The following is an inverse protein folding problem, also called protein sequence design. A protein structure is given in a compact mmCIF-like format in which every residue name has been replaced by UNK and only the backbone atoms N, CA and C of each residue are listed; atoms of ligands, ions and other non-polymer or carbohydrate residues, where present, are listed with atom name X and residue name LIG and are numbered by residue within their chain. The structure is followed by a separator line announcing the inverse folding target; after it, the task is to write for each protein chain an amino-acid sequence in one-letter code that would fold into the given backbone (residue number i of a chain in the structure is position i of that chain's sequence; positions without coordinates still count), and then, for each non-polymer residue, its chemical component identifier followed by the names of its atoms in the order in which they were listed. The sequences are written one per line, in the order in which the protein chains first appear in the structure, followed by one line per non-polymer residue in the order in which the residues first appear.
data_IF_644910450922
#
_entry.id   IF_644910450922
#
_cell.length_a   1.000
_cell.length_b   1.000
_cell.length_c   1.000
_cell.angle_alpha   90.00
_cell.angle_beta   90.00
_cell.angle_gamma   90.00
#
_symmetry.space_group_name_H-M   'P 1'
#
loop_
_entity.id
_entity.type
_entity.pdbx_description
1 polymer ?
#
# COMPACT_ATOMS: atom_id res chain seq x y z
N UNK A 1 13.86 -15.09 -17.68
CA UNK A 1 13.77 -13.91 -18.21
C UNK A 1 15.43 -13.76 -18.24
N UNK A 2 15.83 -12.31 -18.86
CA UNK A 2 17.19 -11.72 -18.89
C UNK A 2 16.90 -10.62 -17.52
N UNK A 3 16.83 -10.91 -16.54
CA UNK A 3 16.95 -9.62 -15.74
C UNK A 3 17.73 -8.48 -16.24
N UNK A 4 19.03 -8.31 -16.39
CA UNK A 4 20.14 -7.73 -16.68
C UNK A 4 20.18 -6.58 -17.84
N UNK A 5 19.12 -7.62 -19.22
CA UNK A 5 18.67 -6.86 -20.09
C UNK A 5 17.91 -6.29 -19.64
N UNK A 6 16.28 -6.33 -18.92
CA UNK A 6 15.33 -5.56 -18.31
C UNK A 6 15.73 -4.71 -17.63
N UNK A 7 16.54 -4.62 -17.05
CA UNK A 7 17.49 -3.39 -16.04
C UNK A 7 17.79 -2.32 -17.21
N UNK A 8 18.41 -2.78 -17.71
CA UNK A 8 19.25 -2.19 -19.12
C UNK A 8 18.29 -1.38 -19.57
N UNK A 9 17.27 -1.60 -20.02
CA UNK A 9 16.17 -0.99 -21.04
C UNK A 9 15.39 -0.32 -20.21
N UNK A 10 15.00 -0.46 -18.64
CA UNK A 10 14.66 0.21 -17.67
C UNK A 10 14.87 1.68 -16.74
N UNK A 11 16.37 1.66 -17.21
CA UNK A 11 17.42 2.14 -16.74
C UNK A 11 18.31 3.04 -17.53
N UNK A 12 17.72 3.23 -19.12
CA UNK A 12 18.23 3.90 -20.23
C UNK A 12 19.63 4.97 -19.85
N UNK A 13 19.96 5.49 -18.67
CA UNK A 13 20.68 6.55 -18.39
C UNK A 13 22.02 5.58 -17.90
N UNK A 14 21.78 4.06 -17.36
CA UNK A 14 22.87 3.33 -16.96
C UNK A 14 23.56 2.67 -18.43
N UNK A 15 24.48 2.65 -18.87
CA UNK A 15 24.94 1.31 -19.72
C UNK A 15 24.92 0.03 -19.07
N UNK A 16 24.81 -0.83 -20.14
CA UNK A 16 24.25 -2.41 -19.60
C UNK A 16 25.29 -3.28 -18.77
N UNK A 17 26.69 -2.62 -19.12
CA UNK A 17 27.63 -3.11 -18.43
C UNK A 17 27.82 -2.57 -17.04
N UNK A 18 27.31 -1.40 -16.48
CA UNK A 18 27.57 -1.10 -15.43
C UNK A 18 26.26 -1.40 -14.70
N UNK A 19 25.24 -1.78 -15.06
CA UNK A 19 24.15 -2.44 -14.80
C UNK A 19 24.40 -4.05 -14.23
N UNK A 20 25.42 -4.73 -15.11
CA UNK A 20 25.47 -5.82 -14.73
C UNK A 20 27.23 -5.82 -13.45
N UNK A 21 27.42 -4.81 -13.36
CA UNK A 21 28.43 -4.70 -12.26
C UNK A 21 27.79 -4.39 -11.20
N UNK A 22 26.79 -3.31 -11.34
CA UNK A 22 26.04 -3.52 -10.26
C UNK A 22 25.12 -4.38 -9.26
N UNK A 23 25.19 -5.27 -10.47
CA UNK A 23 24.04 -6.21 -10.14
C UNK A 23 25.26 -7.31 -9.53
N UNK A 24 26.02 -7.30 -9.79
CA UNK A 24 27.38 -8.23 -8.95
C UNK A 24 27.99 -7.48 -8.38
N UNK A 25 28.02 -6.22 -7.66
CA UNK A 25 28.82 -6.01 -5.87
C UNK A 25 27.39 -5.74 -5.37
N UNK A 26 25.94 -5.58 -5.87
CA UNK A 26 24.97 -6.07 -4.55
C UNK A 26 24.66 -8.11 -4.52
N UNK A 27 25.27 -8.44 -5.51
CA UNK A 27 25.31 -10.16 -4.53
C UNK A 27 26.53 -10.22 -4.11
N UNK A 28 27.41 -9.62 -4.33
CA UNK A 28 28.80 -9.84 -2.83
C UNK A 28 27.79 -9.09 -1.71
N UNK A 29 27.25 -8.50 -1.69
CA UNK A 29 26.47 -8.30 -0.12
C UNK A 29 27.30 -6.47 0.15
N UNK A 30 27.64 -6.19 -1.44
CA UNK A 30 28.13 -4.60 -1.00
C UNK A 30 26.53 -3.66 -0.75
N UNK A 31 26.72 -2.86 0.39
CA UNK A 31 25.65 -1.68 0.25
C UNK A 31 25.62 -0.59 -0.43
N UNK A 32 24.68 -0.58 -0.72
CA UNK A 32 24.36 1.10 -1.78
C UNK A 32 25.39 1.76 -1.63
N UNK A 33 25.51 2.72 -0.25
CA UNK A 33 26.04 3.75 0.32
C UNK A 33 27.72 3.63 -0.26
N UNK A 34 28.46 1.92 0.36
CA UNK A 34 29.41 1.57 -0.26
C UNK A 34 29.92 1.69 -1.65
N UNK A 35 28.60 0.93 -2.56
CA UNK A 35 28.88 1.04 -4.19
C UNK A 35 29.18 2.47 -4.84
N UNK A 36 28.01 3.65 -4.12
CA UNK A 36 28.13 4.89 -4.25
C UNK A 36 29.69 5.15 -4.70
N UNK A 37 29.76 5.21 -3.11
CA UNK A 37 31.10 6.12 -2.88
C UNK A 37 32.74 5.40 -3.27
N UNK A 38 32.76 3.85 -3.36
CA UNK A 38 33.75 3.04 -3.56
C UNK A 38 34.25 2.47 -4.65
N UNK A 39 32.89 2.09 -5.37
CA UNK A 39 32.77 1.54 -6.34
C UNK A 39 32.20 2.09 -8.35
N UNK A 40 31.79 3.23 -8.20
CA UNK A 40 32.15 4.84 -9.17
C UNK A 40 32.58 4.37 -10.38
N UNK A 41 33.90 3.97 -10.98
CA UNK A 41 34.03 3.61 -11.62
C UNK A 41 33.43 2.61 -12.70
N UNK A 42 33.03 1.35 -11.88
CA UNK A 42 31.93 -0.03 -12.06
C UNK A 42 30.68 0.63 -12.18
N UNK A 43 30.62 1.14 -11.79
CA UNK A 43 28.98 2.02 -12.07
C UNK A 43 28.75 3.34 -12.92
N UNK A 44 29.34 3.70 -14.00
CA UNK A 44 29.34 4.89 -14.03
C UNK A 44 29.20 5.83 -13.77
N UNK A 45 29.58 6.04 -12.42
CA UNK A 45 29.55 7.05 -11.00
C UNK A 45 27.61 7.26 -11.03
N UNK A 46 26.97 6.48 -11.34
CA UNK A 46 25.62 5.95 -11.10
C UNK A 46 25.36 6.98 -9.51
N UNK A 47 24.68 7.57 -9.31
CA UNK A 47 24.30 8.27 -7.63
C UNK A 47 23.46 7.09 -6.64
N UNK A 48 23.45 7.62 -5.85
CA UNK A 48 23.04 6.22 -4.53
C UNK A 48 21.25 6.52 -4.41
N UNK A 49 20.64 7.51 -6.01
CA UNK A 49 19.09 6.87 -5.61
C UNK A 49 18.96 6.38 -7.32
N UNK A 50 20.33 6.09 -7.91
CA UNK A 50 19.77 5.43 -8.99
C UNK A 50 20.11 3.80 -8.47
N UNK A 51 20.92 3.89 -8.17
CA UNK A 51 21.44 2.88 -7.12
C UNK A 51 20.74 1.90 -6.45
N UNK A 52 19.46 2.63 -5.53
CA UNK A 52 18.47 1.74 -4.79
C UNK A 52 17.56 1.76 -5.57
N UNK A 53 17.04 2.67 -6.66
CA UNK A 53 16.00 2.53 -7.79
C UNK A 53 16.14 1.10 -8.14
N UNK A 54 17.46 0.71 -8.49
CA UNK A 54 17.69 -0.59 -9.03
C UNK A 54 18.11 -1.72 -9.04
N UNK A 55 18.09 -1.41 -7.54
CA UNK A 55 18.37 -2.66 -6.24
C UNK A 55 16.84 -3.13 -5.71
N UNK A 56 16.05 -2.01 -5.82
CA UNK A 56 14.51 -2.36 -5.38
C UNK A 56 14.01 -2.96 -6.53
N UNK A 57 14.03 -2.53 -8.18
CA UNK A 57 13.92 -3.54 -9.17
C UNK A 57 14.62 -4.84 -9.61
N UNK A 58 15.70 -4.90 -9.08
CA UNK A 58 15.98 -6.26 -8.90
C UNK A 58 16.05 -7.41 -8.17
N UNK A 59 15.37 -6.62 -6.84
CA UNK A 59 14.75 -7.53 -6.23
C UNK A 59 13.21 -7.97 -6.49
N UNK A 60 12.90 -7.24 -7.13
CA UNK A 60 11.69 -7.23 -7.60
C UNK A 60 11.25 -8.38 -8.68
N UNK A 61 12.35 -8.09 -9.79
CA UNK A 61 12.41 -8.87 -11.01
C UNK A 61 12.92 -10.40 -10.38
N UNK A 62 13.48 -10.43 -9.24
CA UNK A 62 13.94 -12.21 -8.93
C UNK A 62 12.59 -12.02 -8.31
N UNK A 63 11.93 -11.64 -7.60
CA UNK A 63 11.03 -12.38 -6.88
C UNK A 63 9.92 -13.16 -7.77
N UNK A 64 9.93 -12.53 -8.76
CA UNK A 64 8.88 -12.76 -10.02
C UNK A 64 9.08 -13.77 -10.81
N UNK A 65 10.84 -14.13 -10.65
CA UNK A 65 10.99 -15.04 -11.60
C UNK A 65 10.71 -16.31 -10.52
N UNK A 66 11.57 -16.29 -9.27
CA UNK A 66 11.33 -17.26 -8.21
C UNK A 66 9.78 -17.71 -8.62
N UNK A 67 8.50 -16.73 -8.54
CA UNK A 67 7.30 -16.95 -8.13
C UNK A 67 7.02 -17.65 -9.19
N UNK A 68 7.25 -17.16 -10.60
CA UNK A 68 7.29 -17.87 -11.90
C UNK A 68 7.61 -19.48 -12.07
N UNK A 69 9.01 -20.18 -11.49
CA UNK A 69 9.75 -20.96 -11.07
C UNK A 69 8.48 -22.21 -9.90
N UNK A 70 8.30 -21.23 -8.74
CA UNK A 70 7.15 -22.48 -8.44
C UNK A 70 6.08 -22.34 -8.65
N UNK A 71 5.35 -21.45 -9.35
CA UNK A 71 3.78 -21.99 -9.95
C UNK A 71 3.71 -23.04 -11.07
N UNK A 72 5.24 -22.88 -12.04
CA UNK A 72 5.64 -23.99 -13.04
C UNK A 72 6.02 -25.35 -12.54
N UNK A 73 6.67 -25.51 -11.28
CA UNK A 73 7.03 -26.84 -10.39
C UNK A 73 5.30 -26.87 -10.14
N UNK A 74 4.75 -26.29 -9.32
CA UNK A 74 2.92 -26.95 -9.13
C UNK A 74 2.47 -27.26 -10.15
N UNK A 75 1.95 -26.58 -10.81
CA UNK A 75 1.39 -26.85 -12.23
C UNK A 75 2.14 -28.13 -12.95
N UNK A 76 3.43 -28.38 -13.31
CA UNK A 76 3.79 -29.82 -13.58
C UNK A 76 3.55 -31.19 -12.89
N UNK A 77 3.59 -30.73 -11.27
CA UNK A 77 3.23 -31.77 -10.18
C UNK A 77 2.01 -31.93 -10.09
N UNK A 78 0.90 -31.47 -10.77
CA UNK A 78 -0.39 -31.74 -11.09
C UNK A 78 -0.89 -32.75 -12.55
N UNK A 79 0.79 -32.83 -13.23
CA UNK A 79 0.48 -33.23 -14.82
C UNK A 79 -1.05 -32.14 -15.56
N UNK A 80 -0.46 -30.84 -15.51
CA UNK A 80 -1.53 -30.48 -15.85
C UNK A 80 -0.90 -29.07 -17.09
N UNK A 81 0.88 -29.00 -17.00
CA UNK A 81 1.62 -27.87 -17.90
C UNK A 81 1.12 -28.11 -19.51
N UNK A 82 1.49 -27.37 -19.87
CA UNK A 82 1.52 -27.21 -21.90
C UNK A 82 2.31 -26.62 -22.03
N UNK A 83 2.94 -26.81 -23.39
CA UNK A 83 3.68 -25.53 -23.64
C UNK A 83 3.42 -23.98 -23.80
N UNK A 84 2.09 -24.20 -24.09
CA UNK A 84 1.44 -22.69 -24.49
C UNK A 84 1.58 -22.18 -23.20
N UNK A 85 0.92 -23.02 -21.74
CA UNK A 85 0.80 -22.30 -20.93
C UNK A 85 2.36 -22.14 -20.26
N UNK A 86 3.49 -22.67 -20.22
CA UNK A 86 4.79 -22.44 -19.64
C UNK A 86 5.45 -21.49 -20.68
N UNK A 87 4.90 -21.48 -21.64
CA UNK A 87 4.92 -20.29 -22.73
C UNK A 87 4.41 -18.87 -22.32
N UNK A 88 3.41 -18.91 -21.79
CA UNK A 88 2.67 -17.54 -21.00
C UNK A 88 3.60 -17.28 -19.96
N UNK A 89 3.86 -18.47 -18.89
CA UNK A 89 4.03 -18.18 -17.40
C UNK A 89 5.49 -16.89 -17.35
N UNK A 90 6.06 -17.91 -18.43
CA UNK A 90 7.32 -17.10 -19.05
C UNK A 90 7.59 -15.89 -19.28
N UNK A 91 6.50 -15.75 -20.21
CA UNK A 91 6.28 -14.30 -21.25
C UNK A 91 5.33 -13.25 -19.88
N UNK A 92 5.17 -13.68 -18.96
CA UNK A 92 4.31 -12.88 -18.07
C UNK A 92 5.32 -11.64 -16.97
N UNK A 93 4.55 -10.57 -17.16
CA UNK A 93 5.98 -9.46 -17.02
C UNK A 93 5.48 -8.69 -15.47
N UNK A 94 4.61 -9.35 -14.60
CA UNK A 94 4.34 -8.84 -13.62
C UNK A 94 3.43 -9.74 -12.66
N UNK A 95 3.32 -9.94 -11.29
CA UNK A 95 3.28 -10.89 -10.32
C UNK A 95 1.75 -11.20 -10.13
N UNK A 96 1.20 -10.71 -11.10
CA UNK A 96 -0.34 -10.18 -10.87
C UNK A 96 -0.80 -11.35 -12.31
N UNK A 97 0.01 -11.46 -12.91
CA UNK A 97 -0.19 -11.96 -14.10
C UNK A 97 0.19 -13.26 -14.12
N UNK A 98 1.38 -13.77 -13.23
CA UNK A 98 1.62 -15.26 -12.74
C UNK A 98 0.41 -15.72 -11.89
N UNK A 99 0.08 -14.71 -10.91
CA UNK A 99 -1.06 -15.61 -10.55
C UNK A 99 -2.24 -15.31 -10.85
N UNK A 100 -2.78 -14.84 -12.07
CA UNK A 100 -3.75 -14.86 -13.10
C UNK A 100 -4.16 -16.45 -13.38
N UNK A 101 -2.28 -16.16 -14.09
CA UNK A 101 -1.52 -18.18 -14.73
C UNK A 101 -2.11 -18.89 -14.22
N UNK A 102 -1.87 -19.02 -12.39
CA UNK A 102 -1.89 -19.82 -11.35
C UNK A 102 -3.35 -20.32 -10.71
N UNK A 103 -4.01 -19.00 -11.25
CA UNK A 103 -5.58 -19.52 -10.47
C UNK A 103 -6.59 -20.60 -10.55
N UNK A 104 -5.96 -20.99 -12.08
CA UNK A 104 -7.29 -22.23 -12.10
C UNK A 104 -6.61 -23.83 -11.43
N UNK A 105 -4.92 -23.90 -11.29
CA UNK A 105 -4.70 -24.45 -10.43
C UNK A 105 -4.17 -24.89 -9.26
N UNK A 106 -4.34 -23.55 -8.60
CA UNK A 106 -4.67 -23.08 -6.94
C UNK A 106 -5.46 -24.17 -6.41
N UNK A 107 -4.98 -25.15 -5.04
CA UNK A 107 -6.35 -25.61 -4.39
C UNK A 107 -6.82 -24.81 -3.88
N UNK A 108 -8.28 -24.85 -4.02
CA UNK A 108 -9.36 -23.89 -3.57
C UNK A 108 -10.00 -25.23 -2.76
N UNK A 109 -10.67 -24.44 -1.63
CA UNK A 109 -11.58 -24.89 -0.90
C UNK A 109 -12.93 -25.09 -1.39
N UNK A 110 -13.52 -25.77 -1.19
CA UNK A 110 -15.01 -26.44 -1.57
C UNK A 110 -15.79 -25.87 -2.21
N UNK A 111 -16.05 -25.15 -3.59
CA UNK A 111 -16.64 -24.60 -4.31
C UNK A 111 -17.89 -25.29 -5.00
N UNK A 112 -18.56 -24.41 -5.43
CA UNK A 112 -20.10 -24.88 -6.39
C UNK A 112 -19.64 -25.69 -7.64
N UNK A 113 -18.22 -25.39 -8.14
CA UNK A 113 -17.72 -25.80 -9.33
C UNK A 113 -16.89 -27.35 -8.45
N UNK A 114 -16.35 -27.19 -7.91
CA UNK A 114 -15.47 -28.67 -7.20
C UNK A 114 -17.01 -29.50 -6.80
N UNK A 115 -17.89 -29.54 -6.21
CA UNK A 115 -19.00 -29.99 -6.11
C UNK A 115 -19.82 -30.44 -7.29
N UNK A 116 -19.79 -30.23 -7.79
CA UNK A 116 -20.36 -30.41 -9.32
C UNK A 116 -19.45 -30.98 -10.20
N UNK A 117 -17.73 -30.71 -10.33
CA UNK A 117 -17.11 -32.02 -10.55
C UNK A 117 -16.99 -33.08 -9.92
N UNK A 118 -16.81 -32.81 -8.31
CA UNK A 118 -17.06 -34.41 -7.64
C UNK A 118 -18.71 -35.10 -7.98
N UNK A 119 -19.25 -34.81 -8.54
CA UNK A 119 -20.46 -35.35 -9.08
C UNK A 119 -21.09 -35.58 -10.43
N UNK A 120 -19.34 -35.32 -11.05
CA UNK A 120 -18.90 -36.29 -12.41
C UNK A 120 -19.75 -34.65 -13.55
N UNK A 121 -20.17 -33.52 -13.44
CA UNK A 121 -20.78 -32.80 -14.59
C UNK A 121 -19.57 -32.30 -15.65
N UNK A 122 -18.27 -32.45 -15.22
CA UNK A 122 -16.95 -31.77 -16.06
C UNK A 122 -17.44 -31.95 -17.61
N UNK A 123 -18.28 -33.67 -17.91
CA UNK A 123 -17.95 -33.65 -19.58
C UNK A 123 -19.49 -32.40 -20.02
N UNK A 124 -20.74 -32.46 -18.64
CA UNK A 124 -21.68 -31.72 -19.33
C UNK A 124 -20.65 -30.00 -19.51
N UNK A 125 -19.94 -29.44 -18.84
CA UNK A 125 -19.81 -28.68 -18.93
C UNK A 125 -18.63 -28.10 -20.28
N UNK A 126 -17.96 -28.83 -20.45
CA UNK A 126 -17.24 -29.36 -21.44
C UNK A 126 -18.07 -29.02 -22.89
N UNK A 127 -19.42 -29.67 -23.13
CA UNK A 127 -20.18 -30.38 -23.34
C UNK A 127 -20.88 -28.51 -23.89
N UNK A 128 -21.15 -27.84 -23.35
CA UNK A 128 -21.97 -26.70 -23.47
C UNK A 128 -21.04 -25.85 -23.67
N UNK A 129 -20.03 -25.62 -23.29
CA UNK A 129 -18.87 -24.81 -23.62
C UNK A 129 -19.01 -24.36 -25.07
N UNK A 130 -18.21 -26.20 -25.66
CA UNK A 130 -18.22 -26.01 -27.13
C UNK A 130 -19.47 -25.58 -27.92
N UNK A 131 -20.57 -25.43 -27.49
CA UNK A 131 -21.67 -24.61 -28.01
C UNK A 131 -22.20 -25.54 -29.92
N UNK A 132 -22.10 -26.54 -29.40
CA UNK A 132 -22.63 -27.30 -30.58
C UNK A 132 -23.94 -27.12 -31.23
N UNK A 133 -24.14 -26.57 -32.37
CA UNK A 133 -25.93 -26.43 -32.35
C UNK A 133 -26.13 -27.91 -32.54
N UNK A 134 -25.89 -29.06 -33.43
CA UNK A 134 -26.34 -30.19 -33.61
C UNK A 134 -26.74 -30.85 -32.03
N UNK A 135 -26.28 -30.35 -30.99
CA UNK A 135 -26.37 -31.43 -29.59
C UNK A 135 -27.71 -30.42 -29.05
N UNK A 136 -28.33 -31.63 -28.75
CA UNK A 136 -30.14 -31.57 -27.38
C UNK A 136 -29.10 -31.31 -26.33
N UNK A 137 -28.65 -30.24 -25.36
CA UNK A 137 -28.40 -30.00 -24.46
C UNK A 137 -28.76 -30.45 -23.27
N UNK A 138 -30.26 -30.39 -23.64
CA UNK A 138 -31.05 -31.06 -22.69
C UNK A 138 -31.19 -33.00 -22.09
N UNK A 139 -31.48 -32.94 -23.46
CA UNK A 139 -31.15 -34.82 -23.84
C UNK A 139 -29.74 -35.02 -23.03
N UNK A 140 -28.52 -34.30 -23.93
CA UNK A 140 -27.25 -34.55 -22.72
C UNK A 140 -26.97 -34.99 -21.56
N UNK A 141 -27.80 -33.76 -20.82
CA UNK A 141 -27.68 -33.52 -19.07
C UNK A 141 -28.82 -34.66 -18.70
N UNK A 142 -29.73 -35.10 -19.24
CA UNK A 142 -30.28 -36.50 -18.83
C UNK A 142 -29.11 -37.69 -18.62
N UNK A 143 -28.49 -37.62 -19.04
CA UNK A 143 -27.20 -38.66 -19.32
C UNK A 143 -26.54 -39.00 -17.59
N UNK A 144 -26.55 -37.56 -17.23
CA UNK A 144 -25.51 -37.17 -15.54
C UNK A 144 -26.37 -36.88 -14.82
N UNK A 145 -27.96 -37.39 -14.58
CA UNK A 145 -29.30 -37.40 -13.96
C UNK A 145 -28.47 -39.12 -12.88
N UNK A 146 -28.23 -38.41 -11.78
CA UNK A 146 -28.07 -39.72 -10.69
C UNK A 146 -28.39 -39.18 -9.25
N UNK A 147 -28.82 -39.23 -8.63
CA UNK A 147 -29.95 -38.83 -7.34
C UNK A 147 -28.83 -39.32 -6.40
N UNK A 148 -27.87 -40.46 -6.24
CA UNK A 148 -27.37 -40.90 -5.14
C UNK A 148 -25.86 -39.78 -5.29
N UNK A 149 -25.34 -39.41 -6.22
CA UNK A 149 -24.87 -38.08 -6.23
C UNK A 149 -25.27 -36.78 -5.87
N UNK A 150 -26.50 -36.70 -5.77
CA UNK A 150 -27.21 -35.38 -5.57
C UNK A 150 -27.66 -34.46 -6.64
N UNK A 151 -27.55 -35.05 -8.11
CA UNK A 151 -28.03 -34.46 -9.29
C UNK A 151 -29.22 -35.57 -9.35
N UNK A 152 -30.47 -34.96 -8.66
CA UNK A 152 -31.47 -35.68 -8.82
C UNK A 152 -32.38 -35.22 -10.46
N UNK A 153 -31.95 -34.18 -11.09
CA UNK A 153 -32.75 -34.70 -12.33
C UNK A 153 -31.52 -33.16 -13.67
N UNK A 154 -32.49 -32.90 -14.86
CA UNK A 154 -31.85 -32.45 -15.77
C UNK A 154 -31.20 -31.24 -15.56
N UNK A 155 -32.32 -30.47 -14.97
CA UNK A 155 -31.87 -29.35 -14.60
C UNK A 155 -30.94 -28.79 -13.62
N UNK A 156 -30.78 -29.72 -11.95
CA UNK A 156 -29.31 -29.45 -11.43
C UNK A 156 -28.41 -30.13 -12.48
N UNK A 157 -28.21 -30.86 -13.04
CA UNK A 157 -27.19 -31.41 -13.77
C UNK A 157 -26.47 -29.94 -14.62
N UNK A 158 -27.46 -28.99 -15.66
CA UNK A 158 -27.30 -28.06 -16.16
C UNK A 158 -26.80 -27.13 -15.17
N UNK A 159 -27.82 -26.57 -13.80
CA UNK A 159 -26.98 -25.59 -13.02
C UNK A 159 -25.53 -26.17 -12.35
N UNK A 160 -25.17 -27.66 -12.22
CA UNK A 160 -23.97 -27.74 -12.04
C UNK A 160 -23.13 -27.58 -12.70
N UNK A 161 -23.26 -27.59 -14.42
CA UNK A 161 -22.27 -27.35 -14.99
C UNK A 161 -22.20 -25.81 -15.55
N UNK A 162 -22.79 -25.19 -14.98
CA UNK A 162 -22.90 -23.48 -15.27
C UNK A 162 -22.36 -23.43 -13.94
N UNK A 163 -22.22 -23.98 -12.49
CA UNK A 163 -21.23 -23.36 -11.54
C UNK A 163 -19.92 -23.77 -12.38
N UNK A 164 -19.60 -24.83 -12.74
CA UNK A 164 -18.44 -25.09 -13.58
C UNK A 164 -17.62 -23.92 -14.31
N UNK A 165 -19.00 -24.04 -15.64
CA UNK A 165 -18.19 -23.15 -16.36
C UNK A 165 -18.22 -21.13 -15.74
N UNK A 166 -18.98 -20.91 -14.83
CA UNK A 166 -18.25 -19.63 -14.06
C UNK A 166 -17.30 -19.32 -13.40
N UNK A 167 -16.75 -20.84 -12.80
CA UNK A 167 -15.40 -20.67 -12.28
C UNK A 167 -14.02 -20.85 -13.46
N UNK A 168 -14.77 -21.44 -14.58
CA UNK A 168 -13.87 -21.40 -15.39
C UNK A 168 -13.45 -20.11 -16.01
N UNK A 169 -14.07 -19.65 -16.30
CA UNK A 169 -14.50 -17.43 -16.79
C UNK A 169 -14.09 -16.74 -15.27
N UNK A 170 -14.57 -16.81 -14.76
CA UNK A 170 -14.16 -16.68 -13.06
C UNK A 170 -12.69 -16.11 -13.27
N UNK A 171 -11.70 -17.49 -13.30
CA UNK A 171 -10.15 -17.50 -13.14
C UNK A 171 -9.44 -17.64 -14.61
N UNK A 172 -10.37 -17.39 -15.88
CA UNK A 172 -9.80 -16.65 -17.50
C UNK A 172 -9.01 -15.52 -16.71
N UNK A 173 -7.25 -15.47 -17.43
CA UNK A 173 -6.28 -14.49 -16.59
C UNK A 173 -6.77 -13.07 -17.94
N UNK A 174 -7.05 -13.96 -19.17
CA UNK A 174 -7.08 -12.61 -20.24
C UNK A 174 -8.69 -12.15 -19.47
N UNK A 175 -9.85 -12.87 -19.44
CA UNK A 175 -11.04 -11.48 -18.36
C UNK A 175 -10.64 -11.05 -17.74
N UNK A 176 -9.85 -11.39 -16.08
CA UNK A 176 -9.35 -10.84 -15.30
C UNK A 176 -8.85 -9.74 -15.60
N UNK A 177 -7.33 -9.58 -16.83
CA UNK A 177 -7.24 -8.68 -17.28
C UNK A 177 -7.34 -7.49 -17.59
N UNK A 178 -8.84 -8.01 -18.70
CA UNK A 178 -9.50 -7.04 -18.94
C UNK A 178 -10.18 -6.22 -18.42
N UNK A 179 -11.22 -7.06 -17.75
CA UNK A 179 -11.71 -6.69 -16.24
C UNK A 179 -11.20 -5.37 -15.64
N UNK A 180 -9.83 -5.97 -15.16
CA UNK A 180 -8.97 -5.36 -14.07
C UNK A 180 -8.62 -3.95 -14.52
N UNK A 181 -8.42 -3.92 -16.21
CA UNK A 181 -8.03 -2.71 -16.57
C UNK A 181 -9.33 -1.17 -16.96
N UNK A 182 -10.61 -1.99 -17.21
CA UNK A 182 -11.61 -1.23 -17.34
C UNK A 182 -12.06 -0.69 -15.59
N UNK A 183 -11.80 -1.43 -14.82
CA UNK A 183 -12.59 -1.10 -13.85
C UNK A 183 -11.27 0.13 -12.88
N UNK A 184 -9.88 -0.28 -13.62
CA UNK A 184 -8.68 1.35 -12.86
C UNK A 184 -8.94 2.30 -13.93
N UNK A 185 -9.58 2.08 -15.15
CA UNK A 185 -9.56 3.12 -16.02
C UNK A 185 -11.00 4.21 -15.97
N UNK A 186 -12.38 3.10 -16.03
CA UNK A 186 -13.51 3.94 -15.89
C UNK A 186 -14.45 3.18 -14.59
N UNK A 187 -14.39 2.34 -13.22
CA UNK A 187 -14.50 2.21 -12.27
C UNK A 187 -14.88 3.79 -11.65
N UNK A 188 -15.77 3.53 -10.64
CA UNK A 188 -16.17 4.95 -9.73
C UNK A 188 -16.10 4.40 -8.32
N UNK A 189 -14.93 4.54 -7.36
CA UNK A 189 -15.22 4.49 -5.85
C UNK A 189 -16.37 4.89 -5.24
N UNK A 190 -17.16 4.82 -4.79
CA UNK A 190 -18.09 4.91 -4.02
C UNK A 190 -18.03 4.95 -2.38
N UNK A 191 -18.70 6.01 -1.64
CA UNK A 191 -18.10 5.77 -0.39
C UNK A 191 -19.35 6.08 0.71
N UNK A 192 -19.79 5.72 1.66
CA UNK A 192 -21.09 5.83 2.48
C UNK A 192 -20.86 5.97 3.76
N UNK A 193 -21.37 7.23 4.32
CA UNK A 193 -21.16 7.65 5.87
C UNK A 193 -21.72 6.09 6.70
N UNK A 194 -21.37 5.40 7.50
CA UNK A 194 -21.89 4.53 8.61
C UNK A 194 -21.57 5.04 10.00
N UNK A 195 -22.54 4.61 10.87
CA UNK A 195 -22.16 4.79 12.11
C UNK A 195 -22.25 6.43 12.18
N UNK A 196 -22.65 7.36 12.04
CA UNK A 196 -22.89 8.71 11.67
C UNK A 196 -23.03 9.07 13.57
N UNK A 197 -23.10 8.93 14.64
CA UNK A 197 -23.35 8.94 15.52
C UNK A 197 -22.43 9.28 16.32
N UNK A 198 -21.09 8.13 16.07
CA UNK A 198 -20.08 7.63 17.00
C UNK A 198 -18.95 9.03 16.79
N UNK A 199 -18.33 9.26 17.79
CA UNK A 199 -17.28 10.52 18.18
C UNK A 199 -16.07 9.85 17.13
N UNK A 200 -15.58 10.85 16.55
CA UNK A 200 -14.40 10.00 14.90
C UNK A 200 -15.27 10.17 13.32
N UNK A 201 -16.74 10.01 13.30
CA UNK A 201 -17.35 10.18 12.26
C UNK A 201 -17.41 11.19 11.16
N UNK A 202 -17.44 12.79 11.96
CA UNK A 202 -17.32 13.78 12.02
C UNK A 202 -15.86 14.47 11.13
N UNK A 203 -15.09 13.71 11.46
CA UNK A 203 -13.65 13.85 10.41
C UNK A 203 -14.01 13.20 9.04
N UNK A 204 -15.07 11.88 8.79
CA UNK A 204 -14.91 11.62 7.49
C UNK A 204 -16.20 12.07 6.70
N UNK A 205 -16.86 12.90 7.27
CA UNK A 205 -18.13 13.82 6.69
C UNK A 205 -17.80 14.37 5.51
N UNK A 206 -17.03 14.55 4.78
CA UNK A 206 -16.37 15.03 3.23
C UNK A 206 -16.75 13.90 2.31
N UNK A 207 -16.66 12.55 3.11
CA UNK A 207 -17.04 11.23 2.37
C UNK A 207 -18.59 10.50 2.31
N UNK A 208 -19.09 11.16 2.54
CA UNK A 208 -20.47 11.11 3.49
C UNK A 208 -21.23 10.33 2.48
N UNK A 209 -21.19 10.79 1.47
CA UNK A 209 -21.86 10.26 0.03
C UNK A 209 -21.07 10.76 -1.32
N UNK A 210 -19.85 10.49 -1.58
CA UNK A 210 -19.03 10.35 -2.36
C UNK A 210 -18.17 9.51 -3.29
N UNK A 211 -18.29 9.93 -4.69
CA UNK A 211 -18.11 9.07 -5.69
C UNK A 211 -17.13 10.23 -6.71
N UNK A 212 -16.39 8.91 -6.94
CA UNK A 212 -14.92 9.57 -7.77
C UNK A 212 -14.33 8.02 -9.07
N UNK A 213 -13.86 9.25 -9.91
CA UNK A 213 -13.68 7.87 -10.76
C UNK A 213 -11.90 7.17 -9.95
N UNK A 214 -11.68 6.23 -10.49
CA UNK A 214 -10.96 5.14 -9.85
C UNK A 214 -9.37 5.80 -10.30
N UNK A 215 -9.54 6.21 -11.70
CA UNK A 215 -8.38 7.02 -12.72
C UNK A 215 -7.76 8.47 -11.87
N UNK A 216 -8.65 9.15 -11.41
CA UNK A 216 -8.27 10.67 -10.67
C UNK A 216 -8.43 10.21 -9.55
N UNK A 217 -8.88 9.61 -8.81
CA UNK A 217 -8.76 10.08 -7.11
C UNK A 217 -7.37 9.87 -6.67
N UNK A 218 -6.93 10.65 -6.20
CA UNK A 218 -5.67 11.49 -5.00
C UNK A 218 -5.62 9.90 -4.25
N UNK A 219 -4.48 10.16 -3.86
CA UNK A 219 -3.49 8.80 -3.30
C UNK A 219 -3.81 9.10 -1.70
N UNK A 220 -3.73 10.59 -1.22
CA UNK A 220 -4.51 10.80 -0.02
C UNK A 220 -5.75 10.55 0.96
N UNK A 221 -6.72 10.54 -0.66
CA UNK A 221 -8.13 10.35 -0.14
C UNK A 221 -8.49 8.64 -0.25
N UNK A 222 -7.40 8.26 -1.12
CA UNK A 222 -7.59 7.10 -0.97
C UNK A 222 -7.04 6.01 0.50
N UNK A 223 -6.24 7.32 1.10
CA UNK A 223 -5.78 6.42 2.46
C UNK A 223 -6.37 7.51 3.32
N UNK A 224 -7.23 8.06 3.28
CA UNK A 224 -8.40 8.49 4.38
C UNK A 224 -9.63 7.50 4.08
N UNK A 225 -10.31 7.08 2.65
CA UNK A 225 -11.17 6.07 2.92
C UNK A 225 -11.13 4.94 3.10
N UNK A 226 -9.85 4.42 3.05
CA UNK A 226 -9.35 2.93 3.34
C UNK A 226 -9.25 3.29 5.42
N UNK A 227 -8.67 4.42 5.82
CA UNK A 227 -8.63 4.53 6.95
C UNK A 227 -10.17 4.76 7.77
N UNK A 228 -11.17 5.61 7.43
CA UNK A 228 -12.42 5.39 7.85
C UNK A 228 -13.11 4.30 7.47
N UNK A 229 -13.32 3.24 6.25
CA UNK A 229 -13.81 2.17 6.46
C UNK A 229 -12.85 0.59 7.21
N UNK A 230 -11.15 1.08 8.02
CA UNK A 230 -10.99 0.38 8.61
C UNK A 230 -11.05 0.61 10.16
N UNK A 231 -11.76 1.83 10.33
CA UNK A 231 -12.18 2.34 11.90
C UNK A 231 -14.03 2.15 11.76
N UNK A 232 -14.12 1.84 11.07
CA UNK A 232 -16.06 1.34 10.84
C UNK A 232 -16.93 2.40 10.71
N UNK A 233 -16.48 3.57 10.20
CA UNK A 233 -17.35 4.63 9.75
C UNK A 233 -17.65 5.20 8.44
N UNK A 234 -16.43 4.51 7.31
CA UNK A 234 -17.23 4.60 5.81
C UNK A 234 -17.61 3.18 5.47
N UNK A 235 -18.33 2.79 4.47
CA UNK A 235 -18.42 1.68 3.46
C UNK A 235 -17.71 1.73 1.82
N UNK A 236 -17.21 1.41 1.43
CA UNK A 236 -16.49 1.81 0.24
C UNK A 236 -16.33 0.47 -0.57
N UNK A 237 -17.02 1.14 -1.83
CA UNK A 237 -17.16 -0.05 -2.81
C UNK A 237 -16.28 0.82 -4.19
N UNK A 238 -16.23 -0.37 -5.45
CA UNK A 238 -15.81 -0.07 -6.74
C UNK A 238 -16.62 -0.01 -7.31
N UNK A 239 -17.68 0.39 -7.95
CA UNK A 239 -18.69 0.25 -9.10
C UNK A 239 -18.00 0.22 -10.63
N UNK A 240 -18.95 -0.45 -11.38
CA UNK A 240 -19.03 -0.42 -12.81
C UNK A 240 -19.62 -0.61 -13.87
N UNK A 241 -20.13 -0.46 -14.90
CA UNK A 241 -21.24 -1.02 -15.49
C UNK A 241 -21.55 -2.44 -15.56
N UNK A 242 -21.82 -2.78 -14.87
CA UNK A 242 -22.37 -4.11 -15.21
C UNK A 242 -22.71 -5.09 -16.30
N UNK A 243 -23.38 -4.05 -17.00
CA UNK A 243 -23.79 -5.26 -18.45
C UNK A 243 -22.66 -4.59 -19.32
N UNK A 244 -21.29 -3.97 -19.49
CA UNK A 244 -20.22 -3.93 -20.09
C UNK A 244 -19.88 -4.34 -19.65
N UNK A 245 -19.35 -4.92 -18.18
CA UNK A 245 -18.34 -6.13 -17.52
C UNK A 245 -18.27 -7.39 -17.98
N UNK A 246 -20.09 -7.96 -17.90
CA UNK A 246 -20.44 -8.98 -18.44
C UNK A 246 -20.47 -9.54 -19.93
N UNK A 247 -20.53 -8.50 -20.71
CA UNK A 247 -20.22 -8.47 -22.20
C UNK A 247 -18.67 -8.94 -22.18
N UNK A 248 -17.40 -8.48 -21.76
CA UNK A 248 -16.15 -8.20 -21.96
C UNK A 248 -16.09 -9.35 -21.06
N UNK A 249 -16.58 -10.24 -19.91
CA UNK A 249 -16.40 -11.74 -19.62
C UNK A 249 -16.68 -12.38 -20.58
N UNK A 250 -18.05 -12.23 -21.25
CA UNK A 250 -18.46 -13.47 -22.42
C UNK A 250 -17.42 -13.32 -23.27
N UNK A 251 -16.66 -12.30 -23.89
CA UNK A 251 -16.95 -11.93 -25.22
C UNK A 251 -15.54 -13.46 -25.67
N UNK A 252 -15.11 -13.54 -25.08
CA UNK A 252 -14.02 -14.77 -25.72
C UNK A 252 -14.94 -16.19 -24.94
N UNK A 253 -15.70 -16.13 -25.04
CA UNK A 253 -16.83 -17.63 -24.59
C UNK A 253 -17.89 -17.93 -25.59
N UNK A 254 -18.81 -16.57 -25.73
CA UNK A 254 -20.03 -16.64 -26.28
C UNK A 254 -20.07 -17.46 -27.83
N UNK A 255 -20.58 -18.15 -28.44
CA UNK A 255 -20.83 -18.09 -29.59
C UNK A 255 -22.11 -18.04 -30.40
N UNK A 256 -22.14 -18.37 -31.61
CA UNK A 256 -23.78 -17.85 -32.61
C UNK A 256 -24.71 -18.99 -31.66
N UNK A 257 -25.94 -18.36 -31.33
CA UNK A 257 -27.32 -18.16 -30.74
C UNK A 257 -27.41 -19.63 -30.70
N UNK A 258 -28.01 -19.96 -29.72
CA UNK A 258 -28.31 -21.46 -28.67
C UNK A 258 -28.93 -21.79 -27.81
N UNK A 259 -29.59 -22.45 -27.32
CA UNK A 259 -29.92 -22.50 -26.25
C UNK A 259 -28.76 -23.21 -24.99
N UNK A 260 -27.59 -23.78 -26.02
CA UNK A 260 -26.03 -23.89 -25.27
C UNK A 260 -25.61 -22.22 -24.80
N UNK A 261 -25.71 -21.54 -25.66
CA UNK A 261 -25.20 -19.92 -25.23
C UNK A 261 -26.04 -19.22 -24.65
N UNK A 262 -27.38 -19.15 -24.43
CA UNK A 262 -27.97 -19.05 -23.46
C UNK A 262 -27.23 -19.23 -21.84
N UNK A 263 -26.94 -20.82 -21.64
CA UNK A 263 -26.62 -21.38 -20.64
C UNK A 263 -25.13 -20.78 -20.46
N UNK A 264 -24.27 -20.95 -20.94
CA UNK A 264 -23.27 -19.94 -21.09
C UNK A 264 -23.59 -18.88 -20.61
N UNK A 265 -24.21 -17.65 -21.49
CA UNK A 265 -24.32 -16.49 -20.68
C UNK A 265 -24.45 -16.07 -19.32
N UNK A 266 -25.83 -17.16 -18.72
CA UNK A 266 -26.34 -17.34 -17.60
C UNK A 266 -25.25 -17.54 -16.46
N UNK A 267 -24.14 -18.59 -17.00
CA UNK A 267 -23.09 -19.09 -15.97
C UNK A 267 -21.87 -17.59 -15.91
N UNK A 268 -21.73 -16.91 -17.18
CA UNK A 268 -20.73 -15.70 -17.24
C UNK A 268 -21.66 -15.03 -16.62
N UNK A 269 -22.79 -14.78 -16.22
CA UNK A 269 -23.72 -13.22 -15.77
C UNK A 269 -23.52 -14.09 -13.69
N UNK A 270 -23.73 -15.18 -13.46
CA UNK A 270 -23.37 -15.77 -12.05
C UNK A 270 -22.14 -15.41 -11.88
N UNK A 271 -21.10 -15.61 -12.98
CA UNK A 271 -19.58 -16.02 -12.18
C UNK A 271 -19.01 -14.89 -12.46
N UNK A 272 -19.64 -13.50 -13.06
CA UNK A 272 -19.40 -11.79 -12.74
C UNK A 272 -20.11 -11.58 -11.41
N UNK A 273 -20.86 -12.03 -11.19
CA UNK A 273 -21.74 -11.26 -10.12
C UNK A 273 -20.98 -11.58 -8.93
N UNK A 274 -20.61 -13.12 -8.80
CA UNK A 274 -20.39 -13.97 -7.96
C UNK A 274 -18.67 -14.21 -7.48
N UNK A 275 -17.93 -14.19 -8.26
CA UNK A 275 -16.12 -14.53 -8.27
C UNK A 275 -15.82 -13.22 -8.67
N UNK A 276 -16.32 -12.74 -9.97
CA UNK A 276 -15.01 -11.94 -10.66
C UNK A 276 -15.45 -10.27 -10.08
N UNK A 277 -16.54 -10.01 -9.59
CA UNK A 277 -16.70 -8.72 -9.50
C UNK A 277 -15.78 -8.52 -8.22
N UNK A 278 -16.36 -9.34 -6.89
CA UNK A 278 -15.63 -9.24 -5.71
C UNK A 278 -14.35 -9.57 -5.25
N UNK A 279 -13.73 -10.15 -6.42
CA UNK A 279 -12.03 -10.43 -6.88
C UNK A 279 -11.25 -9.18 -7.52
N UNK A 280 -12.31 -8.73 -8.43
CA UNK A 280 -11.51 -7.57 -9.24
C UNK A 280 -11.70 -6.33 -8.23
N UNK A 281 -12.67 -5.92 -7.69
CA UNK A 281 -12.96 -4.64 -6.82
C UNK A 281 -11.88 -4.88 -5.58
N UNK A 282 -11.60 -6.22 -5.12
CA UNK A 282 -10.59 -6.34 -4.05
C UNK A 282 -9.05 -5.84 -4.90
N UNK A 283 -8.60 -6.23 -5.66
CA UNK A 283 -7.57 -6.32 -6.79
C UNK A 283 -7.56 -4.77 -6.97
N UNK A 284 -8.37 -4.29 -7.31
CA UNK A 284 -7.76 -2.76 -7.41
C UNK A 284 -7.63 -1.96 -6.44
N UNK A 285 -8.80 -1.92 -5.34
CA UNK A 285 -8.57 -1.48 -4.39
C UNK A 285 -7.05 -1.49 -3.63
N UNK A 286 -6.18 -3.50 -3.78
CA UNK A 286 -5.16 -3.23 -3.26
C UNK A 286 -3.73 -2.23 -4.34
N UNK A 287 -4.00 -2.20 -5.72
CA UNK A 287 -3.38 -1.70 -6.25
C UNK A 287 -3.38 -0.14 -5.93
N UNK A 288 -4.86 0.67 -5.92
CA UNK A 288 -5.01 2.10 -5.51
C UNK A 288 -4.49 2.28 -4.16
N UNK A 289 -4.11 1.34 -2.70
CA UNK A 289 -3.75 1.21 -1.93
C UNK A 289 -2.08 1.31 -2.00
N UNK A 290 -1.27 0.24 -2.34
CA UNK A 290 0.09 -0.17 -3.10
C UNK A 290 0.28 1.54 -3.42
N UNK A 291 0.00 1.78 -4.52
CA UNK A 291 0.19 3.11 -5.40
C UNK A 291 0.05 4.66 -3.99
N UNK A 292 -0.94 4.05 -3.38
CA UNK A 292 -1.08 5.93 -2.20
C UNK A 292 -0.13 5.33 -1.52
N UNK A 293 0.39 4.16 -0.89
CA UNK A 293 1.01 4.27 0.22
C UNK A 293 2.71 4.46 0.04
N UNK A 294 2.94 4.34 -1.17
CA UNK A 294 4.32 4.04 -1.67
C UNK A 294 4.85 5.95 -2.41
N UNK A 295 3.40 6.92 -2.22
CA UNK A 295 3.60 7.86 -2.71
C UNK A 295 3.53 8.64 -1.53
N UNK A 296 3.14 8.52 -0.44
CA UNK A 296 2.74 8.89 0.96
C UNK A 296 4.58 8.50 1.75
N UNK A 297 5.05 7.29 1.56
CA UNK A 297 6.36 6.65 2.12
C UNK A 297 7.05 7.80 1.35
N UNK A 298 7.27 8.35 -0.15
CA UNK A 298 8.33 9.22 -0.83
C UNK A 298 8.02 10.30 -0.12
N UNK A 299 6.93 10.84 -0.02
CA UNK A 299 7.08 12.49 0.92
C UNK A 299 7.31 12.24 2.36
N UNK A 300 7.10 10.92 3.03
CA UNK A 300 7.63 11.07 4.18
C UNK A 300 9.52 11.09 3.93
N UNK A 301 9.89 10.47 3.27
CA UNK A 301 10.97 10.65 2.64
C UNK A 301 11.58 11.76 2.24
N UNK A 302 10.75 12.37 1.64
CA UNK A 302 11.61 14.09 0.64
C UNK A 302 11.15 15.09 2.59
N UNK A 303 10.85 14.86 3.53
CA UNK A 303 10.35 15.40 4.90
C UNK A 303 11.62 15.29 5.88
N UNK A 304 11.83 13.87 5.96
CA UNK A 304 12.85 13.26 6.72
C UNK A 304 14.64 13.79 6.37
N UNK A 305 14.61 13.47 5.25
CA UNK A 305 15.57 14.09 4.57
C UNK A 305 16.00 15.70 5.13
N UNK A 306 15.51 16.74 5.00
CA UNK A 306 15.75 18.07 5.30
C UNK A 306 15.91 17.58 7.22
N UNK A 307 15.60 17.25 7.73
CA UNK A 307 15.52 16.82 8.76
C UNK A 307 16.60 16.64 9.30
N UNK A 308 17.18 15.13 8.47
CA UNK A 308 18.55 14.32 8.89
C UNK A 308 19.68 15.24 8.48
N UNK A 309 19.58 16.44 7.57
CA UNK A 309 20.44 17.23 6.97
C UNK A 309 20.76 18.56 7.27
N UNK A 310 20.04 19.07 8.68
CA UNK A 310 20.18 20.29 9.05
C UNK A 310 21.29 20.30 9.59
N UNK A 311 21.85 21.80 9.89
CA UNK A 311 23.45 21.51 9.99
C UNK A 311 23.27 21.95 11.61
N UNK A 312 24.27 20.96 12.39
CA UNK A 312 23.92 20.76 13.76
C UNK A 312 24.83 22.18 14.27
N UNK A 313 23.74 22.39 15.48
CA UNK A 313 24.55 23.67 16.36
C UNK A 313 25.90 22.85 17.32
N UNK A 314 26.53 23.25 17.18
CA UNK A 314 28.17 22.46 18.04
C UNK A 314 28.65 23.64 19.21
N UNK A 315 28.78 23.17 20.37
CA UNK A 315 29.55 23.77 21.37
C UNK A 315 28.95 25.03 21.75
N UNK A 316 27.34 24.60 21.80
CA UNK A 316 26.60 25.56 22.49
C UNK A 316 25.66 25.36 23.96
N UNK A 317 25.72 25.79 24.51
CA UNK A 317 24.67 25.33 25.76
C UNK A 317 23.44 25.65 25.52
N UNK A 318 22.55 24.80 25.64
CA UNK A 318 21.31 24.88 24.85
C UNK A 318 20.20 24.77 25.81
N UNK A 319 19.23 25.49 26.23
CA UNK A 319 17.59 25.18 27.03
C UNK A 319 17.20 24.86 25.78
N UNK A 320 16.45 23.19 26.45
CA UNK A 320 15.27 22.95 25.10
C UNK A 320 13.77 23.03 25.85
N UNK A 321 13.16 23.54 25.68
CA UNK A 321 11.54 23.55 25.93
C UNK A 321 10.65 22.53 24.76
N UNK A 322 9.98 22.13 25.74
CA UNK A 322 8.94 21.26 25.04
C UNK A 322 7.67 21.69 25.51
N UNK A 323 6.94 22.65 24.54
CA UNK A 323 5.77 23.16 25.09
C UNK A 323 4.90 22.27 25.21
N UNK A 324 3.58 22.55 26.00
CA UNK A 324 2.61 22.17 26.74
C UNK A 324 1.50 23.02 27.52
N UNK A 325 0.88 22.72 27.00
CA UNK A 325 -0.44 23.48 27.89
C UNK A 325 -1.04 22.98 29.77
N UNK A 326 -1.38 22.00 29.69
CA UNK A 326 -1.90 21.71 31.05
C UNK A 326 -0.57 21.17 31.43
N UNK A 327 0.27 20.14 31.06
CA UNK A 327 1.20 19.29 31.77
C UNK A 327 2.49 20.75 31.92
N UNK A 328 2.18 21.84 31.32
CA UNK A 328 3.85 22.47 31.46
C UNK A 328 4.95 22.26 29.89
N UNK A 329 5.67 23.10 30.25
CA UNK A 329 6.77 23.32 29.36
C UNK A 329 7.35 22.67 30.05
N UNK A 330 8.42 21.56 29.07
CA UNK A 330 9.39 20.49 29.85
C UNK A 330 10.65 21.36 29.74
N UNK A 331 11.31 21.68 30.39
CA UNK A 331 12.72 22.13 30.72
C UNK A 331 14.10 20.82 30.38
N UNK A 332 14.58 21.15 30.20
CA UNK A 332 16.29 20.42 29.90
C UNK A 332 17.40 21.55 29.72
N UNK A 333 18.51 21.74 30.30
CA UNK A 333 19.76 22.55 29.80
C UNK A 333 20.80 21.37 29.68
N UNK A 334 21.28 21.49 28.55
CA UNK A 334 22.37 20.70 27.63
C UNK A 334 23.52 21.34 27.67
N UNK A 335 24.81 20.68 28.21
CA UNK A 335 26.35 21.35 27.52
C UNK A 335 26.30 21.27 26.53
N UNK A 336 27.49 22.09 25.52
CA UNK A 336 28.18 21.70 24.34
C UNK A 336 28.46 20.41 23.62
N UNK A 337 28.64 19.24 25.08
CA UNK A 337 28.67 17.66 24.62
C UNK A 337 27.47 17.41 24.44
N UNK A 338 26.49 17.92 24.83
CA UNK A 338 25.17 17.07 24.91
C UNK A 338 24.55 16.85 26.37
N UNK A 339 25.55 16.67 27.16
CA UNK A 339 24.97 16.05 28.43
C UNK A 339 24.38 17.24 29.43
N UNK A 340 23.05 16.58 30.21
CA UNK A 340 22.27 17.07 30.85
C UNK A 340 22.62 18.00 32.14
N UNK A 341 22.45 18.78 32.68
CA UNK A 341 22.62 19.97 33.31
C UNK A 341 21.59 19.96 34.45
N UNK A 342 20.30 20.25 33.91
CA UNK A 342 19.07 20.26 34.62
C UNK A 342 17.82 20.50 34.06
N UNK A 343 17.08 19.78 34.77
CA UNK A 343 15.75 19.19 34.64
C UNK A 343 14.56 20.53 34.92
N UNK A 344 13.24 21.21 34.56
CA UNK A 344 12.13 21.62 35.24
C UNK A 344 11.27 21.55 34.65
N UNK A 345 10.07 22.36 35.37
CA UNK A 345 8.55 22.27 34.48
C UNK A 345 8.21 23.57 34.62
N UNK A 346 7.91 24.53 33.37
CA UNK A 346 7.40 25.64 33.88
C UNK A 346 6.11 26.02 33.30
N UNK A 347 4.86 26.90 33.85
CA UNK A 347 3.69 27.03 32.76
C UNK A 347 3.62 28.51 32.45
N UNK A 348 4.14 29.04 31.44
CA UNK A 348 4.44 29.54 30.52
C UNK A 348 3.05 30.34 29.83
N UNK A 349 2.34 29.27 29.28
CA UNK A 349 1.27 29.13 28.44
C UNK A 349 0.16 28.98 28.80
N UNK A 350 -0.83 29.57 28.79
CA UNK A 350 -2.36 29.70 29.14
C UNK A 350 -2.90 28.31 29.64
N UNK A 351 -3.34 28.40 30.60
CA UNK A 351 -4.27 27.59 31.24
C UNK A 351 -4.10 27.73 32.71
N UNK A 352 -5.05 26.80 33.68
CA UNK A 352 -5.23 26.86 35.21
C UNK A 352 -4.30 27.09 35.83
N UNK A 353 -2.78 26.42 35.76
CA UNK A 353 -1.41 26.41 36.40
C UNK A 353 -0.43 27.73 35.62
N UNK A 354 -0.96 28.83 34.87
CA UNK A 354 -0.35 29.30 34.39
C UNK A 354 0.02 30.60 35.22
N UNK A 355 1.68 30.32 35.10
CA UNK A 355 2.56 31.60 36.25
C UNK A 355 3.63 31.71 35.24
N UNK A 356 2.98 32.97 34.73
CA UNK A 356 4.46 33.63 33.56
C UNK A 356 5.47 34.12 34.50
N UNK A 357 5.28 34.63 35.85
CA UNK A 357 6.17 35.63 36.51
C UNK A 357 7.39 34.51 37.31
N UNK A 358 6.99 33.17 37.59
CA UNK A 358 8.14 31.96 38.14
C UNK A 358 8.42 31.12 37.06
N UNK A 359 7.67 31.39 35.85
CA UNK A 359 8.54 30.63 34.47
C UNK A 359 9.38 31.32 33.94
N UNK A 360 9.67 32.89 34.24
CA UNK A 360 10.60 33.55 33.46
C UNK A 360 11.37 34.23 34.65
N UNK A 361 11.11 34.33 36.05
CA UNK A 361 12.51 33.65 37.25
C UNK A 361 13.65 32.97 37.04
N UNK A 362 12.18 31.42 37.10
CA UNK A 362 12.86 30.23 37.01
C UNK A 362 13.93 30.52 35.57
N UNK A 363 13.82 30.47 34.32
CA UNK A 363 14.49 30.97 33.68
C UNK A 363 15.72 31.37 33.31
N UNK A 364 15.46 32.91 33.56
CA UNK A 364 16.45 33.86 33.91
C UNK A 364 17.52 32.78 35.14
N UNK A 365 17.08 32.21 35.98
CA UNK A 365 18.19 31.47 36.82
C UNK A 365 19.16 30.76 35.87
N UNK A 366 18.34 29.99 35.10
CA UNK A 366 19.00 28.26 34.68
C UNK A 366 20.04 28.84 33.81
N UNK A 367 19.42 30.37 32.95
CA UNK A 367 20.13 30.61 31.62
C UNK A 367 21.15 31.89 32.47
N UNK A 368 21.38 32.47 33.43
CA UNK A 368 22.40 32.73 34.03
C UNK A 368 23.72 31.80 34.54
N UNK A 369 23.18 30.63 35.07
CA UNK A 369 23.65 29.74 35.56
C UNK A 369 24.49 28.83 35.57
N UNK A 370 23.87 28.61 34.08
CA UNK A 370 24.88 27.62 33.14
C UNK A 370 24.93 28.51 31.85
N UNK A 371 24.85 29.89 31.34
CA UNK A 371 25.70 30.44 30.47
C UNK A 371 25.04 30.34 29.34
N UNK A 372 23.30 29.65 28.93
CA UNK A 372 22.85 29.70 28.10
C UNK A 372 23.14 30.44 27.01
N UNK A 373 23.27 29.96 25.64
CA UNK A 373 22.94 30.61 24.35
C UNK A 373 21.90 30.23 23.05
N UNK A 374 21.68 29.45 23.51
CA UNK A 374 20.47 29.28 22.62
C UNK A 374 19.11 28.54 23.77
N UNK A 375 18.03 28.77 23.24
CA UNK A 375 17.08 28.47 23.23
C UNK A 375 16.11 27.52 22.42
N UNK A 376 16.46 26.08 22.83
CA UNK A 376 15.42 25.25 21.17
C UNK A 376 13.83 25.09 21.73
N UNK A 377 12.93 25.52 21.08
CA UNK A 377 11.59 25.06 21.26
C UNK A 377 10.51 24.20 20.50
N UNK A 378 10.14 23.01 20.93
CA UNK A 378 9.34 22.18 20.02
C UNK A 378 8.13 23.39 19.66
N UNK A 379 7.96 22.52 18.33
CA UNK A 379 6.74 23.12 17.31
C UNK A 379 5.45 22.06 17.12
N UNK A 380 5.39 21.57 18.99
CA UNK A 380 3.71 20.74 18.70
C UNK A 380 2.89 21.91 19.19
N UNK A 381 2.36 21.30 20.45
CA UNK A 381 1.16 21.61 20.96
C UNK A 381 1.48 22.92 21.91
N UNK A 382 1.41 24.33 21.96
CA UNK A 382 1.44 25.23 22.47
C UNK A 382 3.11 26.03 22.40
N UNK A 383 2.84 25.87 21.07
CA UNK A 383 4.91 26.07 20.65
C UNK A 383 4.97 27.56 20.26
N UNK A 384 3.39 28.23 19.61
CA UNK A 384 3.56 29.41 19.50
C UNK A 384 3.47 30.58 20.76
N UNK A 385 2.56 30.35 21.65
CA UNK A 385 2.51 30.83 23.14
C UNK A 385 3.61 30.90 23.77
N UNK A 386 4.65 30.03 23.43
CA UNK A 386 6.11 29.25 24.20
C UNK A 386 7.38 30.05 23.31
N UNK A 387 6.91 30.17 22.13
CA UNK A 387 7.79 31.40 21.37
C UNK A 387 7.79 32.80 21.72
N UNK A 388 6.41 33.56 21.74
CA UNK A 388 5.88 34.94 22.01
C UNK A 388 6.91 35.12 23.60
N UNK A 389 5.97 33.99 24.56
CA UNK A 389 7.27 34.07 25.81
C UNK A 389 8.72 33.99 25.94
N UNK A 390 9.36 33.00 25.21
CA UNK A 390 10.72 33.29 25.06
C UNK A 390 11.47 34.24 24.81
N UNK A 391 10.39 35.09 23.00
CA UNK A 391 11.33 36.25 23.00
C UNK A 391 11.19 37.14 23.67
N UNK A 392 9.93 37.46 24.66
CA UNK A 392 10.15 38.04 25.56
C UNK A 392 10.79 38.28 26.96
N UNK A 393 11.33 37.08 27.22
CA UNK A 393 12.39 36.97 27.87
C UNK A 393 13.81 37.05 27.82
N UNK A 394 14.01 36.82 26.42
CA UNK A 394 15.45 37.04 25.64
C UNK A 394 15.48 38.49 25.69
N UNK A 395 14.44 39.20 25.50
CA UNK A 395 14.51 41.20 25.45
C UNK A 395 14.64 41.39 26.64
N UNK A 396 14.02 41.03 27.80
CA UNK A 396 14.17 41.53 29.06
C UNK A 396 15.98 40.82 29.38
N UNK A 397 16.48 39.58 29.33
CA UNK A 397 17.72 39.23 29.80
C UNK A 397 18.56 40.29 29.23
N UNK A 398 18.81 40.80 27.80
CA UNK A 398 19.30 41.24 27.17
C UNK A 398 19.42 42.75 27.75
N UNK A 399 18.30 43.60 27.96
CA UNK A 399 17.92 45.17 28.75
C UNK A 399 18.75 45.03 30.27
N UNK A 400 18.63 43.64 31.09
CA UNK A 400 19.17 43.72 32.28
C UNK A 400 20.53 43.40 32.42
N UNK A 401 21.09 42.25 31.67
CA UNK A 401 22.60 41.57 31.61
C UNK A 401 23.58 41.85 30.58
N UNK A 402 22.53 42.05 29.35
CA UNK A 402 23.64 42.71 28.04
C UNK A 402 24.28 41.12 27.84
N UNK A 403 23.62 39.95 28.26
CA UNK A 403 23.72 38.90 27.74
C UNK A 403 22.55 38.76 26.08
N UNK A 404 23.38 38.04 24.87
CA UNK A 404 23.33 37.82 23.75
C UNK A 404 22.64 36.12 23.82
N UNK A 405 21.22 35.90 23.61
CA UNK A 405 20.78 34.76 24.07
C UNK A 405 19.63 34.54 22.50
N UNK A 406 20.04 33.73 21.83
CA UNK A 406 19.14 33.24 20.52
C UNK A 406 17.96 32.18 20.84
N UNK A 407 16.94 32.12 19.89
CA UNK A 407 16.14 31.04 20.08
C UNK A 407 15.67 30.35 18.83
N UNK A 408 15.55 28.99 18.30
CA UNK A 408 15.08 28.24 17.32
C UNK A 408 14.12 27.33 17.37
N UNK A 409 13.00 27.57 16.66
CA UNK A 409 11.82 26.32 16.49
C UNK A 409 12.29 25.34 16.14
N UNK A 410 12.03 23.64 16.92
CA UNK A 410 12.74 22.71 16.60
C UNK A 410 11.75 21.97 16.04
N UNK A 411 11.50 20.94 15.67
CA UNK A 411 10.68 19.62 14.83
C UNK A 411 11.06 18.71 16.84
N UNK A 412 9.38 19.09 17.31
CA UNK A 412 9.34 17.48 18.08
C UNK A 412 8.92 16.13 17.34
N UNK A 413 8.88 16.01 16.31
CA UNK A 413 9.25 14.72 15.92
C UNK A 413 9.83 13.60 16.29
N UNK A 414 9.22 12.61 16.85
CA UNK A 414 10.08 11.75 17.23
C UNK A 414 10.76 11.90 19.02
N UNK A 415 10.26 12.96 19.26
CA UNK A 415 10.61 13.36 20.60
C UNK A 415 10.10 12.38 22.19
N UNK A 416 8.36 12.39 21.84
CA UNK A 416 7.50 11.38 22.41
C UNK A 416 8.33 10.04 22.19
N UNK A 417 8.10 9.48 21.37
CA UNK A 417 8.50 8.47 20.83
C UNK A 417 9.78 8.24 21.54
N UNK A 418 10.80 8.64 21.36
CA UNK A 418 12.00 8.43 22.17
C UNK A 418 11.81 8.79 24.24
N UNK A 419 11.14 9.52 24.76
CA UNK A 419 11.32 9.43 25.94
C UNK A 419 10.52 8.63 26.81
N UNK A 420 10.10 7.17 25.56
CA UNK A 420 8.97 6.19 26.00
C UNK A 420 9.73 5.36 25.68
N UNK A 421 11.03 5.17 25.11
CA UNK A 421 11.56 4.07 24.38
C UNK A 421 12.60 3.52 26.00
N UNK A 422 12.91 2.35 25.74
CA UNK A 422 14.22 1.64 26.44
C UNK A 422 15.43 2.94 26.72
N UNK A 423 15.53 3.22 25.33
CA UNK A 423 17.02 4.31 25.53
C UNK A 423 16.70 5.20 26.21
N UNK A 424 15.21 6.25 25.98
CA UNK A 424 15.17 7.06 26.88
C UNK A 424 15.09 7.31 28.24
N UNK A 425 14.99 6.04 28.62
CA UNK A 425 15.04 5.72 30.11
C UNK A 425 16.11 5.51 30.71
N UNK A 426 17.29 5.10 29.93
CA UNK A 426 18.56 5.32 30.50
C UNK A 426 19.22 6.70 30.94
#
# INVERSE_FOLDING_TARGET
MDIIKKLSEEFPSVCADHVRNIVGLIDEGNTIPFIARYRKEMTGSCDDQVLRELDERLQYLRNLEKRKEEVCKSISEQGKMTDELRSAIDAAATLTEVEDLYRPYKQKKKTRASAAIERGLQPLADRILQQDPSVDVRAEAEKFVDAEKGVPDAAAAIAGAKDIIAEIVSDDANVRKKLRNLFLKNGEIETKLVNADQEGAKTYEMYADHAENVAEIKEHRVLAVNRGEKEGFLKVKITFNDQIAKRVAGAGYLKNGGYATQLVQEAVDDGYTRLLYPSIEREVRAILTENASEQAIKMFELNLKPLLMQPPVKDKITLGLDPAYRTGCKIAVVDGTGKVLDKTVVYPTPGPKQNIGAAKAKLKELIAKYGVEIVSIGNGTASKESEIFVAELIKEIREETGQDVAYIVVSEAGASVYSASPLGAE
#
